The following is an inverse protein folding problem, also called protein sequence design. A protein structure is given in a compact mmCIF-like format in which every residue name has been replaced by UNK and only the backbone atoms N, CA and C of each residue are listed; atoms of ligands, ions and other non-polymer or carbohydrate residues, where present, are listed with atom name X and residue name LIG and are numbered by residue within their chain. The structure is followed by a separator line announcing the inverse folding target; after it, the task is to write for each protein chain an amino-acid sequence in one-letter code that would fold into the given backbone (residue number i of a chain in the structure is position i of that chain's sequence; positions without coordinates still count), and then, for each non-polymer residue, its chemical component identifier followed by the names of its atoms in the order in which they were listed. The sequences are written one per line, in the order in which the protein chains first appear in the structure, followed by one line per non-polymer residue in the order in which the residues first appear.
data_IF_268554376127
#
_entry.id   IF_268554376127
#
_cell.length_a   1.000
_cell.length_b   1.000
_cell.length_c   1.000
_cell.angle_alpha   90.00
_cell.angle_beta   90.00
_cell.angle_gamma   90.00
#
_symmetry.space_group_name_H-M   'P 1'
#
loop_
_entity.id
_entity.type
_entity.pdbx_description
1 polymer ?
#
# COMPACT_ATOMS: atom_id res chain seq x y z
N UNK A 1 -24.43 43.35 4.97
CA UNK A 1 -24.67 42.45 3.69
C UNK A 1 -24.05 41.93 3.62
N UNK A 2 -23.32 40.50 3.68
CA UNK A 2 -22.87 39.18 2.26
C UNK A 2 -21.89 40.14 1.75
N UNK A 3 -20.83 40.05 2.06
CA UNK A 3 -19.38 38.86 0.84
C UNK A 3 -18.65 37.26 1.71
N UNK A 4 -19.52 36.71 1.32
CA UNK A 4 -18.81 35.17 1.84
C UNK A 4 -18.19 34.68 0.65
N UNK A 5 -16.74 33.30 0.64
CA UNK A 5 -16.51 32.50 0.03
C UNK A 5 -16.58 32.31 -1.60
N UNK A 6 -15.31 32.48 -1.92
CA UNK A 6 -14.86 32.00 -3.13
C UNK A 6 -13.48 31.90 -3.43
N UNK A 7 -12.12 31.50 -1.82
CA UNK A 7 -11.04 31.40 -2.04
C UNK A 7 -10.33 30.07 -1.60
N UNK A 8 -11.02 28.93 -1.50
CA UNK A 8 -10.03 27.75 -0.81
C UNK A 8 -9.89 26.67 -2.06
N UNK A 9 -10.11 26.73 -3.18
CA UNK A 9 -10.03 25.46 -4.16
C UNK A 9 -9.25 25.36 -5.28
N UNK A 10 -8.32 27.02 -4.91
CA UNK A 10 -7.67 26.86 -7.04
C UNK A 10 -6.44 26.85 -6.48
N UNK A 11 -5.98 26.76 -5.01
CA UNK A 11 -4.14 26.87 -4.83
C UNK A 11 -3.62 25.69 -4.70
N UNK A 12 -4.91 23.96 -4.83
CA UNK A 12 -4.01 22.94 -4.51
C UNK A 12 -4.03 22.44 -6.18
N UNK A 13 -4.15 22.96 -7.02
CA UNK A 13 -4.10 22.74 -8.63
C UNK A 13 -2.53 23.26 -9.02
N UNK A 14 -1.98 24.30 -8.51
CA UNK A 14 -0.84 24.78 -8.99
C UNK A 14 0.33 24.35 -8.37
N UNK A 15 0.36 23.37 -6.94
CA UNK A 15 1.12 22.88 -6.52
C UNK A 15 1.46 21.33 -7.08
N UNK A 16 0.63 20.91 -7.99
CA UNK A 16 0.72 19.74 -8.95
C UNK A 16 2.10 19.74 -9.70
N UNK A 17 2.32 21.17 -10.59
CA UNK A 17 2.48 21.29 -11.65
C UNK A 17 3.83 21.64 -11.57
N UNK A 18 4.53 22.05 -10.29
CA UNK A 18 6.18 22.08 -10.09
C UNK A 18 6.52 20.92 -9.97
N UNK A 19 6.16 20.10 -9.28
CA UNK A 19 7.07 19.24 -8.68
C UNK A 19 7.53 17.84 -10.26
N UNK A 20 6.63 18.13 -11.32
CA UNK A 20 6.93 17.24 -12.39
C UNK A 20 8.49 18.34 -13.12
N UNK A 21 8.64 19.45 -12.99
CA UNK A 21 9.15 20.25 -13.98
C UNK A 21 11.50 19.92 -13.60
N UNK A 22 11.28 19.01 -12.23
CA UNK A 22 12.79 18.87 -11.98
C UNK A 22 13.50 17.39 -12.29
N UNK A 23 12.56 16.42 -12.96
CA UNK A 23 13.11 15.05 -13.23
C UNK A 23 13.58 15.41 -14.73
N UNK A 24 14.06 16.23 -15.77
CA UNK A 24 14.33 16.28 -17.19
C UNK A 24 16.09 16.61 -16.99
N UNK A 25 16.68 16.49 -16.15
CA UNK A 25 18.10 16.45 -16.30
C UNK A 25 18.49 15.00 -15.50
N UNK A 26 18.71 13.68 -16.54
CA UNK A 26 20.32 13.23 -16.40
C UNK A 26 20.15 11.82 -17.52
N UNK A 27 20.47 11.69 -17.98
CA UNK A 27 21.46 10.21 -18.41
C UNK A 27 20.95 10.46 -20.39
N UNK A 28 22.54 11.13 -20.75
CA UNK A 28 23.27 10.75 -22.22
C UNK A 28 23.90 10.13 -21.24
N UNK A 29 24.39 8.42 -21.76
CA UNK A 29 25.37 7.66 -22.55
C UNK A 29 25.45 6.52 -21.95
N UNK A 30 25.85 5.39 -22.87
CA UNK A 30 26.09 4.51 -23.05
C UNK A 30 25.07 3.25 -22.96
N UNK A 31 24.70 2.67 -24.35
CA UNK A 31 24.87 1.07 -24.57
C UNK A 31 24.10 1.11 -26.18
N UNK A 32 25.55 0.77 -27.15
CA UNK A 32 25.72 0.62 -28.56
C UNK A 32 25.26 -0.82 -28.73
N UNK A 33 24.56 -1.10 -29.23
CA UNK A 33 24.28 -2.43 -30.18
C UNK A 33 23.10 -3.75 -29.84
N UNK A 34 22.03 -3.22 -30.09
CA UNK A 34 21.15 -4.46 -29.57
C UNK A 34 19.95 -3.33 -31.02
N UNK A 35 20.32 -4.22 -31.94
CA UNK A 35 18.78 -4.18 -33.14
C UNK A 35 18.57 -2.18 -33.90
N UNK A 36 17.99 -2.27 -34.73
CA UNK A 36 18.31 -0.68 -35.35
C UNK A 36 16.90 -0.52 -34.88
N UNK A 37 16.53 0.44 -33.86
CA UNK A 37 15.66 1.38 -34.37
C UNK A 37 13.94 1.08 -34.72
N UNK A 38 13.02 0.77 -33.84
CA UNK A 38 11.60 0.42 -34.37
C UNK A 38 10.55 0.88 -33.28
N UNK A 39 9.81 1.82 -33.16
CA UNK A 39 8.66 2.18 -32.43
C UNK A 39 7.76 0.77 -32.99
N UNK A 40 7.59 -0.25 -31.58
CA UNK A 40 6.85 -1.00 -31.54
C UNK A 40 5.42 -1.34 -31.76
N UNK A 41 4.93 -1.27 -33.45
CA UNK A 41 3.67 -1.66 -33.37
C UNK A 41 3.59 -2.98 -33.95
N UNK A 42 4.63 -4.23 -33.84
CA UNK A 42 4.52 -5.33 -34.33
C UNK A 42 5.95 -6.40 -34.07
N UNK A 43 5.40 -7.37 -33.56
CA UNK A 43 6.93 -7.98 -33.14
C UNK A 43 6.27 -9.74 -34.16
N UNK A 44 7.59 -9.98 -34.48
CA UNK A 44 7.86 -10.87 -35.14
C UNK A 44 7.38 -12.10 -34.81
N UNK A 45 6.09 -13.34 -35.13
CA UNK A 45 5.86 -14.65 -34.54
C UNK A 45 6.28 -15.47 -35.88
N UNK A 46 6.73 -16.94 -34.96
CA UNK A 46 7.34 -17.72 -36.24
C UNK A 46 6.24 -18.78 -36.94
N UNK A 47 4.92 -17.70 -37.47
CA UNK A 47 3.62 -18.63 -38.01
C UNK A 47 2.66 -19.33 -37.41
N UNK A 48 3.21 -19.96 -36.46
CA UNK A 48 2.55 -20.38 -34.90
C UNK A 48 1.76 -19.27 -34.21
N UNK A 49 2.03 -18.29 -34.01
CA UNK A 49 1.78 -17.23 -33.14
C UNK A 49 2.72 -16.76 -31.68
N UNK A 50 4.09 -17.43 -31.81
CA UNK A 50 4.40 -17.61 -30.78
C UNK A 50 5.93 -16.41 -31.47
N UNK A 51 6.43 -15.70 -30.42
CA UNK A 51 7.15 -15.00 -30.31
C UNK A 51 8.71 -15.13 -29.69
N UNK A 52 9.80 -15.73 -30.77
CA UNK A 52 10.97 -16.36 -30.48
C UNK A 52 12.14 -15.46 -29.56
N UNK A 53 11.96 -15.12 -28.55
CA UNK A 53 12.94 -13.71 -28.00
C UNK A 53 12.10 -12.56 -27.55
N UNK A 54 13.32 -11.72 -26.84
CA UNK A 54 12.79 -10.07 -26.09
C UNK A 54 11.83 -9.58 -26.97
N UNK A 55 11.04 -8.62 -26.53
CA UNK A 55 10.49 -7.46 -27.32
C UNK A 55 10.99 -6.35 -26.45
N UNK A 56 11.68 -5.38 -27.16
CA UNK A 56 12.39 -3.94 -26.74
C UNK A 56 11.96 -2.64 -27.07
N UNK A 57 11.16 -1.75 -26.88
CA UNK A 57 10.40 -0.90 -27.84
C UNK A 57 11.32 0.71 -27.05
N UNK A 58 11.21 1.46 -27.87
CA UNK A 58 12.11 2.69 -27.64
C UNK A 58 12.04 3.71 -28.36
N UNK A 59 11.52 5.32 -28.22
CA UNK A 59 11.24 6.13 -29.24
C UNK A 59 9.84 5.84 -29.29
N UNK A 60 9.19 7.04 -29.75
CA UNK A 60 7.99 6.89 -30.94
C UNK A 60 6.76 7.50 -30.25
N UNK A 61 5.61 7.92 -31.45
CA UNK A 61 4.26 7.95 -31.09
C UNK A 61 3.73 6.80 -30.25
N UNK A 62 2.72 7.16 -29.78
CA UNK A 62 1.61 6.23 -28.57
C UNK A 62 1.29 4.87 -29.89
N UNK A 63 1.34 3.70 -29.66
CA UNK A 63 1.13 2.77 -30.23
C UNK A 63 0.53 1.51 -29.76
N UNK A 64 -0.41 0.84 -30.58
CA UNK A 64 -0.98 -0.82 -30.12
C UNK A 64 0.40 -1.89 -30.74
N UNK A 65 0.50 -2.94 -29.71
CA UNK A 65 1.70 -3.63 -30.38
C UNK A 65 0.76 -4.82 -30.64
N UNK A 66 1.07 -5.50 -31.55
CA UNK A 66 0.00 -6.43 -31.94
C UNK A 66 1.40 -7.72 -32.44
N UNK A 67 1.25 -8.96 -32.94
CA UNK A 67 2.02 -9.97 -33.38
C UNK A 67 1.26 -9.99 -35.26
N UNK A 68 2.65 -10.65 -35.89
CA UNK A 68 2.54 -10.68 -37.20
C UNK A 68 1.24 -11.75 -37.87
N UNK A 69 0.97 -12.80 -37.01
CA UNK A 69 -0.14 -13.33 -36.51
C UNK A 69 -1.38 -12.65 -36.23
N UNK A 70 -2.52 -12.17 -37.09
CA UNK A 70 -3.90 -11.21 -36.98
C UNK A 70 -4.84 -12.26 -36.15
N UNK A 71 -4.59 -13.81 -36.07
CA UNK A 71 -6.01 -14.25 -35.15
C UNK A 71 -6.37 -14.43 -33.84
N UNK A 72 -5.03 -14.26 -33.59
CA UNK A 72 -4.54 -14.60 -31.75
C UNK A 72 -5.67 -13.55 -31.14
N UNK A 73 -5.63 -14.10 -29.76
CA UNK A 73 -6.52 -13.53 -28.41
C UNK A 73 -4.92 -12.94 -27.64
N UNK A 74 -3.86 -13.62 -27.88
CA UNK A 74 -2.73 -13.86 -27.29
C UNK A 74 -1.56 -13.61 -28.01
N UNK A 75 -0.56 -13.45 -26.71
CA UNK A 75 0.91 -12.83 -27.16
C UNK A 75 1.70 -13.79 -26.21
N UNK A 76 2.26 -15.09 -27.21
CA UNK A 76 3.36 -16.24 -27.20
C UNK A 76 4.55 -15.60 -26.73
N UNK A 77 5.28 -15.39 -25.56
CA UNK A 77 6.64 -14.88 -25.85
C UNK A 77 7.21 -16.29 -25.44
N UNK A 78 8.21 -16.34 -26.12
CA UNK A 78 8.81 -18.04 -25.85
C UNK A 78 10.44 -17.44 -25.43
N UNK A 79 11.03 -17.94 -24.05
CA UNK A 79 12.18 -17.20 -23.38
C UNK A 79 13.32 -18.60 -23.22
N UNK A 80 13.03 -19.48 -23.78
CA UNK A 80 14.15 -20.72 -23.82
C UNK A 80 15.26 -20.56 -24.37
N UNK A 81 15.69 -19.63 -24.72
CA UNK A 81 17.26 -19.56 -24.80
C UNK A 81 17.71 -17.93 -25.11
N UNK A 82 16.91 -17.24 -23.69
CA UNK A 82 17.01 -15.60 -23.59
C UNK A 82 16.33 -15.37 -22.55
N UNK A 83 17.05 -16.61 -21.35
CA UNK A 83 17.00 -16.48 -19.75
C UNK A 83 17.62 -15.50 -19.13
N UNK A 84 18.59 -14.90 -19.70
CA UNK A 84 19.12 -13.65 -18.84
C UNK A 84 18.14 -12.14 -19.26
N UNK A 85 17.45 -12.52 -20.38
CA UNK A 85 16.96 -10.87 -20.99
C UNK A 85 15.42 -10.94 -20.13
N UNK A 86 15.10 -9.57 -20.36
CA UNK A 86 13.30 -9.13 -20.14
C UNK A 86 12.61 -9.73 -20.94
N UNK A 87 11.25 -10.16 -21.26
CA UNK A 87 10.42 -11.10 -22.51
C UNK A 87 9.93 -9.50 -23.26
N UNK A 88 9.59 -8.24 -22.24
CA UNK A 88 8.98 -7.15 -22.49
C UNK A 88 9.86 -5.85 -21.91
N UNK A 89 10.55 -5.01 -22.66
CA UNK A 89 11.11 -3.88 -21.92
C UNK A 89 10.88 -2.60 -22.91
N UNK A 90 10.30 -2.24 -21.93
CA UNK A 90 9.50 -0.48 -22.57
C UNK A 90 10.83 0.71 -21.99
N UNK A 91 10.96 1.22 -23.07
CA UNK A 91 12.18 2.47 -22.43
C UNK A 91 11.66 3.83 -23.41
N UNK A 92 12.12 5.06 -22.76
CA UNK A 92 12.27 6.39 -23.13
C UNK A 92 11.32 6.53 -24.14
N UNK A 93 10.20 7.04 -24.22
CA UNK A 93 9.59 7.73 -25.35
C UNK A 93 8.58 6.97 -25.90
N UNK A 94 8.56 5.74 -25.75
CA UNK A 94 7.85 4.38 -25.78
C UNK A 94 6.54 4.40 -25.66
N UNK A 95 4.98 4.53 -25.91
CA UNK A 95 3.75 4.76 -25.30
C UNK A 95 3.21 3.29 -25.83
N UNK A 96 3.18 2.07 -25.50
CA UNK A 96 2.90 0.99 -25.99
C UNK A 96 1.30 0.44 -25.50
N UNK A 97 0.88 -0.14 -26.12
CA UNK A 97 -0.47 -0.41 -25.62
C UNK A 97 -0.94 -2.01 -25.94
N UNK A 98 -0.66 -3.28 -25.27
CA UNK A 98 -1.14 -4.74 -25.22
C UNK A 98 -2.38 -4.72 -25.10
N UNK A 99 -3.13 -4.69 -26.43
CA UNK A 99 -4.89 -5.65 -26.30
C UNK A 99 -4.83 -7.04 -25.98
N UNK A 100 -3.92 -7.71 -26.45
CA UNK A 100 -3.98 -9.14 -26.03
C UNK A 100 -3.37 -9.66 -25.22
N UNK A 101 -4.26 -11.45 -24.34
CA UNK A 101 -3.11 -11.98 -23.37
C UNK A 101 -2.08 -11.92 -24.08
N UNK A 102 -0.89 -11.28 -22.52
CA UNK A 102 0.37 -11.57 -22.69
C UNK A 102 0.54 -13.30 -21.88
N UNK A 103 1.35 -13.99 -22.53
CA UNK A 103 1.88 -15.31 -21.79
C UNK A 103 3.29 -15.25 -22.00
N UNK A 104 4.09 -15.51 -20.90
CA UNK A 104 5.51 -16.02 -21.26
C UNK A 104 6.00 -17.47 -20.78
N UNK A 105 6.79 -18.02 -21.51
CA UNK A 105 7.15 -19.15 -21.09
C UNK A 105 8.57 -19.00 -21.77
N UNK A 106 9.41 -20.61 -20.95
CA UNK A 106 10.86 -20.77 -21.02
C UNK A 106 11.02 -20.07 -19.53
N UNK A 107 11.99 -20.64 -18.81
CA UNK A 107 12.64 -20.18 -17.72
C UNK A 107 13.35 -19.09 -17.65
N UNK A 108 13.25 -17.70 -17.68
CA UNK A 108 14.04 -16.96 -17.36
C UNK A 108 14.56 -16.57 -15.84
N UNK A 109 15.76 -17.58 -15.96
CA UNK A 109 17.10 -17.92 -15.16
C UNK A 109 17.58 -16.84 -14.79
N UNK A 110 17.26 -15.57 -13.73
CA UNK A 110 17.65 -14.65 -13.14
C UNK A 110 17.31 -13.93 -12.19
N UNK A 111 17.77 -12.75 -11.11
CA UNK A 111 17.36 -12.08 -11.00
C UNK A 111 15.91 -10.94 -11.29
N UNK A 112 16.18 -10.95 -12.81
CA UNK A 112 15.40 -9.28 -13.39
C UNK A 112 14.10 -9.62 -13.77
N UNK A 113 13.27 -8.91 -14.11
CA UNK A 113 11.54 -8.97 -14.17
C UNK A 113 11.62 -9.34 -15.73
N UNK A 114 10.25 -10.20 -15.87
CA UNK A 114 10.04 -10.30 -16.91
C UNK A 114 9.54 -8.83 -17.96
N UNK A 115 8.63 -8.10 -17.11
CA UNK A 115 8.14 -7.12 -17.75
C UNK A 115 9.13 -5.75 -17.59
N UNK A 116 9.45 -4.85 -17.83
CA UNK A 116 10.38 -3.89 -17.30
C UNK A 116 9.81 -2.11 -18.09
N UNK A 117 9.75 -1.57 -17.11
CA UNK A 117 9.14 -0.43 -17.78
C UNK A 117 10.09 0.83 -17.67
N UNK A 118 10.92 1.42 -18.07
CA UNK A 118 12.11 2.41 -17.88
C UNK A 118 11.55 4.18 -17.66
N UNK A 119 11.87 4.51 -17.61
CA UNK A 119 12.03 5.78 -17.33
C UNK A 119 11.39 6.75 -18.51
N UNK A 120 10.61 7.62 -18.30
CA UNK A 120 9.92 7.78 -19.59
C UNK A 120 9.39 7.04 -20.39
N UNK A 121 8.91 5.41 -20.02
CA UNK A 121 8.37 3.93 -20.94
C UNK A 121 6.95 4.27 -20.29
N UNK A 122 5.97 4.16 -21.35
CA UNK A 122 4.54 3.98 -21.06
C UNK A 122 4.16 2.52 -21.15
N UNK A 123 3.00 1.76 -20.51
CA UNK A 123 2.65 0.39 -21.23
C UNK A 123 1.18 0.27 -20.29
N UNK A 124 0.65 0.04 -20.89
CA UNK A 124 -0.87 -0.26 -20.94
C UNK A 124 -0.75 -1.26 -21.54
N UNK A 125 -1.46 -2.72 -20.43
CA UNK A 125 -1.94 -4.10 -20.26
C UNK A 125 -3.27 -4.17 -20.44
N UNK A 126 -3.84 -4.59 -21.45
CA UNK A 126 -5.76 -4.28 -21.85
C UNK A 126 -5.77 -5.62 -21.62
N UNK A 127 -5.07 -6.66 -21.78
CA UNK A 127 -5.24 -8.47 -22.17
C UNK A 127 -4.64 -8.85 -20.80
N UNK A 128 -4.87 -10.36 -20.07
CA UNK A 128 -4.23 -10.76 -18.63
C UNK A 128 -2.66 -11.23 -19.02
N UNK A 129 -2.01 -11.01 -17.93
CA UNK A 129 -1.04 -11.44 -18.11
C UNK A 129 -0.57 -12.53 -16.91
N UNK A 130 -0.10 -13.72 -17.87
CA UNK A 130 0.08 -15.15 -17.37
C UNK A 130 1.56 -15.30 -17.19
N UNK A 131 2.47 -15.59 -16.29
CA UNK A 131 3.91 -15.58 -16.42
C UNK A 131 4.20 -17.05 -15.58
N UNK A 132 4.77 -17.96 -16.29
CA UNK A 132 5.74 -18.96 -15.63
C UNK A 132 6.78 -18.97 -15.05
N UNK A 133 7.01 -17.97 -14.52
CA UNK A 133 8.58 -18.02 -14.26
C UNK A 133 8.74 -18.06 -12.32
N UNK A 134 10.26 -18.23 -12.14
CA UNK A 134 10.21 -18.44 -11.44
C UNK A 134 10.89 -16.78 -10.66
N UNK A 135 10.34 -15.64 -10.16
CA UNK A 135 10.84 -14.40 -9.27
C UNK A 135 10.17 -13.35 -9.40
N UNK A 136 10.50 -11.97 -9.82
CA UNK A 136 9.86 -10.72 -10.08
C UNK A 136 9.65 -10.92 -12.02
N UNK A 137 8.20 -10.19 -11.80
CA UNK A 137 7.26 -10.73 -12.43
C UNK A 137 7.02 -9.13 -13.14
N UNK A 138 7.14 -8.07 -12.45
CA UNK A 138 6.76 -6.66 -13.12
C UNK A 138 8.07 -6.05 -12.58
N UNK A 139 9.03 -5.19 -13.73
CA UNK A 139 9.42 -3.85 -12.68
C UNK A 139 8.88 -2.60 -13.62
N UNK A 140 9.07 -1.51 -12.81
CA UNK A 140 8.24 -0.14 -13.11
C UNK A 140 9.21 0.94 -12.49
N UNK A 141 10.38 1.49 -13.02
CA UNK A 141 11.66 2.09 -12.89
C UNK A 141 11.31 3.21 -13.57
N UNK A 142 10.93 4.09 -12.68
CA UNK A 142 10.69 5.50 -13.46
C UNK A 142 9.52 5.96 -14.39
N UNK A 143 9.16 4.32 -14.87
CA UNK A 143 8.30 4.76 -15.98
C UNK A 143 6.73 4.51 -15.31
N UNK A 144 5.97 4.62 -16.66
CA UNK A 144 4.09 3.73 -16.28
C UNK A 144 3.63 2.82 -16.61
N UNK A 145 3.04 1.64 -15.73
CA UNK A 145 2.27 0.81 -16.29
C UNK A 145 1.21 0.89 -15.94
N UNK A 146 0.44 0.65 -16.70
CA UNK A 146 -1.41 0.42 -15.78
C UNK A 146 -1.78 -0.83 -16.90
N UNK A 147 -2.37 -1.50 -15.98
CA UNK A 147 -2.91 -2.92 -15.82
C UNK A 147 -4.51 -2.76 -15.96
N UNK A 148 -4.73 -2.63 -17.61
CA UNK A 148 -6.59 -2.48 -17.17
C UNK A 148 -7.04 -3.80 -18.25
N UNK A 149 -8.00 -4.32 -16.86
CA UNK A 149 -8.74 -5.76 -17.20
C UNK A 149 -7.47 -6.72 -17.42
N UNK A 150 -6.42 -6.94 -16.57
CA UNK A 150 -5.76 -7.77 -16.34
C UNK A 150 -6.13 -8.43 -15.08
N UNK A 151 -6.62 -9.99 -15.47
CA UNK A 151 -7.35 -10.81 -14.27
C UNK A 151 -6.32 -11.46 -13.24
N UNK A 152 -5.16 -11.59 -13.51
CA UNK A 152 -4.13 -12.29 -12.83
C UNK A 152 -2.50 -12.12 -13.16
N UNK A 153 -1.57 -11.61 -12.12
CA UNK A 153 -0.32 -12.01 -12.33
C UNK A 153 -0.18 -12.75 -11.10
N UNK A 154 1.24 -13.73 -11.44
CA UNK A 154 1.63 -15.02 -10.32
C UNK A 154 3.00 -14.76 -10.74
N UNK A 155 3.75 -14.78 -9.54
CA UNK A 155 5.15 -15.07 -9.15
C UNK A 155 5.48 -15.94 -8.47
N UNK A 156 6.46 -17.06 -8.90
CA UNK A 156 6.84 -17.84 -8.14
C UNK A 156 8.14 -17.15 -7.31
N UNK A 157 8.35 -17.82 -6.44
CA UNK A 157 9.71 -17.61 -5.62
C UNK A 157 9.63 -16.61 -4.39
N UNK A 158 10.55 -16.04 -3.70
CA UNK A 158 10.54 -15.56 -2.84
C UNK A 158 10.55 -13.98 -2.80
N UNK A 159 10.82 -13.41 -3.94
CA UNK A 159 10.96 -11.92 -4.04
C UNK A 159 9.27 -11.44 -3.84
N UNK A 160 9.59 -9.82 -4.56
CA UNK A 160 8.70 -9.53 -4.90
C UNK A 160 7.93 -9.74 -6.72
N UNK A 161 6.72 -9.97 -6.68
CA UNK A 161 6.07 -9.86 -7.78
C UNK A 161 6.03 -9.02 -8.51
N UNK A 162 5.58 -7.81 -7.75
CA UNK A 162 6.20 -6.61 -8.71
C UNK A 162 6.77 -5.51 -8.05
N UNK A 163 7.83 -5.05 -8.81
CA UNK A 163 8.49 -3.77 -8.16
C UNK A 163 8.36 -2.27 -8.91
N UNK A 164 8.10 -1.34 -7.90
CA UNK A 164 7.81 0.40 -8.29
C UNK A 164 8.99 0.77 -7.74
N UNK A 165 9.94 1.40 -8.18
CA UNK A 165 11.07 1.84 -8.11
C UNK A 165 11.32 3.25 -9.14
N UNK A 166 12.45 3.92 -8.31
CA UNK A 166 12.67 5.51 -8.91
C UNK A 166 11.53 6.96 -9.72
N UNK A 167 10.62 6.60 -8.98
CA UNK A 167 9.53 7.44 -9.24
C UNK A 167 8.28 6.84 -10.11
N UNK A 168 8.49 5.40 -10.81
CA UNK A 168 7.79 4.69 -11.22
C UNK A 168 6.16 5.28 -10.83
N UNK A 169 5.20 4.99 -11.64
CA UNK A 169 3.93 4.80 -11.51
C UNK A 169 3.21 3.47 -12.18
N UNK A 170 2.62 2.86 -11.03
CA UNK A 170 1.52 1.32 -11.39
C UNK A 170 0.45 2.09 -11.38
N UNK A 171 -0.48 1.53 -12.00
CA UNK A 171 -2.29 2.10 -11.90
C UNK A 171 -2.75 0.69 -12.33
N UNK A 172 -3.63 -0.01 -12.02
CA UNK A 172 -4.53 -0.65 -11.98
C UNK A 172 -6.06 -0.93 -11.73
N UNK A 173 -6.19 -0.90 -13.10
CA UNK A 173 -8.03 0.11 -13.62
C UNK A 173 -8.37 -1.42 -14.40
N UNK A 174 -10.05 -0.86 -15.06
CA UNK A 174 -10.40 -1.91 -15.39
C UNK A 174 -11.41 -2.44 -15.33
N UNK A 175 -12.14 -3.41 -15.50
CA UNK A 175 -13.61 -4.09 -14.71
C UNK A 175 -13.25 -5.50 -14.09
N UNK A 176 -12.38 -6.01 -14.10
CA UNK A 176 -11.90 -7.06 -13.47
C UNK A 176 -11.43 -6.85 -11.99
N UNK A 177 -11.49 -7.86 -11.28
CA UNK A 177 -10.53 -7.71 -10.26
C UNK A 177 -9.35 -8.10 -10.55
N UNK A 178 -8.04 -7.63 -9.83
CA UNK A 178 -6.53 -8.32 -10.12
C UNK A 178 -6.08 -8.71 -9.27
N UNK A 179 -5.85 -9.94 -9.35
CA UNK A 179 -4.96 -11.44 -8.22
C UNK A 179 -3.59 -11.16 -8.51
N UNK A 180 -2.86 -11.09 -7.65
CA UNK A 180 -1.41 -10.87 -7.54
C UNK A 180 -0.96 -11.96 -6.68
N UNK A 181 -0.38 -12.93 -7.07
CA UNK A 181 -0.07 -14.35 -6.32
C UNK A 181 1.68 -14.50 -5.87
N UNK A 182 1.90 -14.64 -4.53
CA UNK A 182 3.01 -15.30 -4.73
C UNK A 182 3.23 -16.67 -4.18
N UNK A 183 4.35 -16.86 -3.29
CA UNK A 183 4.88 -18.26 -3.21
C UNK A 183 4.95 -18.56 -1.51
N UNK A 184 4.12 -17.29 -0.97
CA UNK A 184 3.65 -17.79 0.21
C UNK A 184 4.81 -16.42 1.44
N UNK A 185 5.85 -16.06 1.01
CA UNK A 185 6.65 -15.68 1.49
C UNK A 185 7.73 -14.45 1.08
N UNK A 186 7.11 -14.16 -0.09
CA UNK A 186 7.28 -12.77 -1.10
C UNK A 186 6.11 -11.78 -0.72
N UNK A 187 6.70 -10.45 -1.61
CA UNK A 187 5.93 -9.12 -1.11
C UNK A 187 5.25 -8.92 -2.86
N UNK A 188 4.29 -8.95 -2.71
CA UNK A 188 2.74 -8.17 -3.40
C UNK A 188 3.32 -7.29 -4.61
N UNK A 189 2.95 -5.64 -4.08
CA UNK A 189 4.06 -4.77 -4.37
C UNK A 189 4.68 -4.17 -3.44
N UNK A 190 6.20 -4.20 -4.17
CA UNK A 190 7.55 -3.36 -3.24
C UNK A 190 7.47 -1.78 -3.64
N UNK A 191 7.86 -1.46 -3.69
CA UNK A 191 8.00 0.59 -3.07
C UNK A 191 8.98 1.12 -2.08
N UNK A 192 9.40 2.08 -2.57
CA UNK A 192 10.31 2.97 -1.77
C UNK A 192 10.73 4.29 -1.67
N UNK A 193 10.56 4.94 -2.62
CA UNK A 193 10.66 6.41 -2.46
C UNK A 193 9.51 7.54 -3.21
N UNK A 194 9.31 8.05 -3.74
CA UNK A 194 9.03 8.67 -5.10
C UNK A 194 7.66 7.88 -6.09
N UNK A 195 7.66 6.81 -5.32
CA UNK A 195 6.44 5.92 -6.28
C UNK A 195 5.25 6.25 -6.31
N UNK A 196 4.44 6.19 -7.21
CA UNK A 196 2.93 5.79 -6.87
C UNK A 196 2.19 4.62 -7.79
N UNK A 197 1.23 4.37 -6.95
CA UNK A 197 0.01 2.89 -6.45
C UNK A 197 -1.05 3.57 -6.44
N UNK A 198 -1.86 3.36 -8.17
CA UNK A 198 -3.41 3.63 -8.14
C UNK A 198 -4.07 2.12 -8.22
N UNK A 199 -5.13 2.33 -7.48
CA UNK A 199 -6.07 1.00 -7.77
C UNK A 199 -7.66 1.69 -7.63
N UNK A 200 -8.08 1.35 -8.78
CA UNK A 200 -8.91 1.62 -9.46
C UNK A 200 -10.05 0.84 -9.62
N UNK A 201 -9.88 -0.69 -8.82
CA UNK A 201 -10.69 -1.77 -8.83
C UNK A 201 -10.03 -2.72 -7.86
N UNK A 202 -10.63 -3.03 -7.60
CA UNK A 202 -10.34 -4.27 -5.95
C UNK A 202 -9.08 -5.51 -6.64
N UNK A 203 -8.31 -5.54 -5.69
CA UNK A 203 -6.64 -6.11 -6.07
C UNK A 203 -6.74 -7.40 -4.85
N UNK A 204 -6.59 -8.55 -5.58
CA UNK A 204 -6.19 -9.58 -4.08
C UNK A 204 -4.68 -9.89 -3.81
N UNK A 205 -4.51 -10.00 -2.97
CA UNK A 205 -2.80 -10.46 -2.81
C UNK A 205 -3.13 -11.56 -2.18
N UNK A 206 -2.29 -12.98 -2.83
CA UNK A 206 -2.27 -14.40 -2.39
C UNK A 206 -1.19 -14.93 -2.48
N UNK A 207 -1.02 -15.63 -0.95
CA UNK A 207 0.11 -16.09 -0.92
C UNK A 207 0.92 -15.28 -1.08
N UNK A 208 1.22 -14.24 -0.31
CA UNK A 208 2.28 -12.77 -0.12
C UNK A 208 2.69 -13.07 1.25
N UNK A 209 3.18 -12.50 1.65
CA UNK A 209 3.85 -12.02 3.66
C UNK A 209 3.11 -10.58 3.89
N UNK A 210 3.38 -10.00 2.84
CA UNK A 210 2.81 -8.58 2.78
C UNK A 210 2.38 -8.00 1.12
N UNK A 211 0.91 -7.63 1.71
CA UNK A 211 0.44 -7.09 0.25
C UNK A 211 0.75 -6.18 -0.68
N UNK A 212 1.08 -4.97 -0.12
CA UNK A 212 2.23 -3.78 -0.55
C UNK A 212 3.31 -3.48 0.31
N UNK A 213 4.54 -3.64 0.01
CA UNK A 213 5.90 -3.44 0.96
C UNK A 213 6.23 -2.00 0.43
N UNK A 214 6.45 -1.02 1.56
CA UNK A 214 6.72 0.27 1.07
C UNK A 214 8.17 0.15 2.04
N UNK A 215 9.28 0.21 1.70
CA UNK A 215 10.60 -0.08 2.22
C UNK A 215 11.56 1.40 1.86
N UNK A 216 11.86 2.44 2.48
CA UNK A 216 13.32 2.84 1.80
C UNK A 216 13.19 4.64 2.99
N UNK A 217 13.82 5.42 2.54
CA UNK A 217 14.06 6.34 3.11
C UNK A 217 14.12 7.86 1.99
N UNK A 218 12.69 8.03 1.44
CA UNK A 218 12.57 9.12 1.05
C UNK A 218 11.24 9.36 1.09
N UNK A 219 10.80 11.19 0.53
CA UNK A 219 9.57 11.43 0.42
C UNK A 219 8.83 11.00 -0.91
N UNK A 220 7.50 10.73 -0.30
CA UNK A 220 6.38 10.98 -1.98
C UNK A 220 6.00 9.54 -2.34
N UNK A 221 5.92 8.63 -1.26
CA UNK A 221 5.41 7.27 -1.63
C UNK A 221 3.83 7.69 -1.91
N UNK A 222 3.12 7.38 -2.62
CA UNK A 222 1.59 7.17 -2.54
C UNK A 222 0.82 5.63 -3.09
N UNK A 223 0.03 5.31 -2.32
CA UNK A 223 -0.93 4.28 -2.50
C UNK A 223 -2.64 4.94 -2.47
N UNK A 224 -3.09 4.59 -3.49
CA UNK A 224 -4.95 5.58 -3.38
C UNK A 224 -5.34 4.47 -4.17
N UNK A 225 -6.17 4.18 -3.20
CA UNK A 225 -7.95 3.08 -3.92
C UNK A 225 -8.59 4.09 -4.35
N UNK A 226 -9.40 4.52 -5.54
CA UNK A 226 -9.82 5.64 -6.29
C UNK A 226 -11.12 4.26 -6.86
N UNK A 227 -12.22 4.47 -5.68
CA UNK A 227 -13.33 3.05 -6.33
C UNK A 227 -14.20 3.73 -6.85
N UNK A 228 -15.13 3.19 -7.14
CA UNK A 228 -16.36 3.81 -8.53
C UNK A 228 -17.34 4.12 -7.42
N UNK A 229 -17.45 5.66 -7.71
CA UNK A 229 -18.28 6.39 -7.34
C UNK A 229 -17.97 7.24 -5.76
N UNK A 230 -18.60 6.88 -5.07
CA UNK A 230 -18.15 6.99 -3.32
C UNK A 230 -17.42 6.18 -2.43
N UNK A 231 -17.30 4.92 -2.97
CA UNK A 231 -16.82 3.86 -2.46
C UNK A 231 -15.12 4.25 -2.63
N UNK A 232 -14.81 2.78 -1.58
CA UNK A 232 -13.52 3.26 -1.51
C UNK A 232 -13.11 1.57 -2.36
N UNK A 233 -11.74 1.84 -2.88
CA UNK A 233 -11.09 0.52 -3.54
C UNK A 233 -10.60 -0.90 -2.68
N UNK A 234 -11.32 -2.16 -3.06
CA UNK A 234 -10.77 -3.16 -2.05
C UNK A 234 -9.69 -4.06 -1.87
N UNK A 235 -8.70 -3.60 -1.34
CA UNK A 235 -7.33 -4.67 -1.56
C UNK A 235 -7.79 -5.74 -0.49
N UNK A 236 -7.60 -7.17 -1.00
CA UNK A 236 -8.01 -8.17 0.29
C UNK A 236 -6.79 -9.12 0.13
N UNK A 237 -6.00 -9.08 1.09
CA UNK A 237 -4.85 -10.41 1.79
C UNK A 237 -5.65 -11.71 1.77
N UNK A 238 -5.08 -12.47 1.15
CA UNK A 238 -5.49 -14.05 1.65
C UNK A 238 -4.33 -15.13 1.74
N UNK A 239 -5.01 -16.40 2.85
CA UNK A 239 -4.06 -16.89 3.20
C UNK A 239 -2.59 -16.49 3.96
N UNK A 240 -1.58 -16.58 3.71
CA UNK A 240 -0.63 -16.39 4.87
C UNK A 240 0.09 -15.11 4.59
N UNK A 241 -0.72 -14.47 3.86
CA UNK A 241 -0.75 -12.86 4.22
C UNK A 241 -0.17 -12.42 5.78
N UNK A 242 0.51 -11.94 5.95
CA UNK A 242 1.12 -11.34 7.90
C UNK A 242 0.60 -9.83 7.54
N UNK A 243 1.05 -9.19 6.71
CA UNK A 243 0.75 -7.65 6.82
C UNK A 243 0.07 -6.95 5.49
N UNK A 244 -1.19 -6.48 5.88
CA UNK A 244 -2.14 -5.58 4.39
C UNK A 244 -1.09 -4.66 3.84
N UNK A 245 -0.42 -3.75 4.47
CA UNK A 245 0.35 -2.65 4.12
C UNK A 245 1.44 -2.40 5.10
N UNK A 246 2.84 -2.72 4.64
CA UNK A 246 3.76 -2.22 5.54
C UNK A 246 4.94 -1.28 5.18
N UNK A 247 5.32 -0.86 6.17
CA UNK A 247 6.04 0.84 5.77
C UNK A 247 7.32 0.39 6.54
N UNK A 248 8.08 0.44 6.14
CA UNK A 248 9.86 0.34 6.99
C UNK A 248 10.06 1.57 6.48
N UNK A 249 10.76 2.91 7.64
CA UNK A 249 11.57 3.80 7.23
C UNK A 249 12.96 3.38 7.66
N UNK A 250 13.87 3.57 6.76
CA UNK A 250 15.18 3.13 6.76
C UNK A 250 15.93 4.83 6.61
N UNK A 251 15.29 5.61 6.58
CA UNK A 251 15.64 7.44 6.99
C UNK A 251 14.64 8.01 7.23
N UNK A 252 14.00 8.92 6.38
CA UNK A 252 12.84 9.85 6.32
C UNK A 252 11.97 9.62 5.05
N UNK A 253 11.34 8.04 5.37
CA UNK A 253 10.08 7.65 4.24
C UNK A 253 9.28 9.32 4.84
N UNK A 254 8.28 9.51 3.82
CA UNK A 254 7.01 9.85 3.66
C UNK A 254 5.87 9.67 2.88
N UNK A 255 5.13 8.30 3.73
CA UNK A 255 3.95 7.83 2.81
C UNK A 255 2.82 7.82 2.54
N UNK A 256 1.95 7.61 1.95
CA UNK A 256 0.46 8.13 1.94
C UNK A 256 -0.31 7.35 1.92
N UNK A 257 -1.47 6.27 2.48
CA UNK A 257 -2.25 5.44 1.65
C UNK A 257 -3.61 6.12 1.84
N UNK A 258 -4.42 6.14 0.84
CA UNK A 258 -5.76 6.68 1.03
C UNK A 258 -6.75 5.92 -0.14
N UNK A 259 -8.35 6.25 0.45
CA UNK A 259 -9.34 5.71 0.01
C UNK A 259 -9.19 4.19 -0.45
N UNK A 260 -8.40 3.34 0.48
CA UNK A 260 -8.84 1.92 0.61
C UNK A 260 -9.65 1.67 1.67
N UNK A 261 -9.84 0.62 1.32
CA UNK A 261 -10.71 -0.53 2.15
C UNK A 261 -9.36 -2.01 2.28
N UNK A 262 -8.77 -2.05 3.16
CA UNK A 262 -7.70 -3.21 3.45
C UNK A 262 -8.42 -4.23 4.71
N UNK A 263 -8.68 -5.70 3.30
CA UNK A 263 -9.04 -6.72 4.30
C UNK A 263 -8.33 -7.68 4.36
N UNK A 264 -8.92 -8.36 5.29
CA UNK A 264 -7.77 -9.95 5.29
C UNK A 264 -8.75 -11.33 4.95
N UNK A 265 -9.09 -11.92 4.23
CA UNK A 265 -9.63 -13.60 3.73
C UNK A 265 -8.92 -14.33 4.56
N UNK A 266 -9.68 -14.98 5.76
CA UNK A 266 -8.95 -16.25 6.32
C UNK A 266 -8.73 -15.96 7.74
N UNK A 267 -8.12 -16.97 8.00
CA UNK A 267 -7.43 -17.17 9.92
C UNK A 267 -5.96 -16.68 9.69
N UNK A 268 -5.63 -16.39 10.79
CA UNK A 268 -4.15 -15.92 11.14
C UNK A 268 -3.57 -14.91 12.66
N UNK A 269 -3.37 -15.74 13.17
CA UNK A 269 -2.86 -14.77 14.47
C UNK A 269 -1.54 -13.88 14.18
N UNK A 270 -1.56 -12.75 14.59
CA UNK A 270 -0.64 -11.81 15.18
C UNK A 270 -0.47 -10.90 13.33
N UNK A 271 -1.76 -11.18 12.53
CA UNK A 271 -2.22 -10.30 11.51
C UNK A 271 -2.16 -8.99 11.59
N UNK A 272 -1.29 -8.23 10.79
CA UNK A 272 -1.55 -6.54 10.71
C UNK A 272 -2.30 -5.96 9.25
N UNK A 273 -3.35 -5.60 9.62
CA UNK A 273 -3.58 -4.63 8.89
C UNK A 273 -2.65 -3.39 8.05
N UNK A 274 -2.05 -2.52 8.73
CA UNK A 274 -1.33 -1.67 8.20
C UNK A 274 0.07 -1.66 9.51
N UNK A 275 1.28 -1.82 9.33
CA UNK A 275 2.50 -1.78 10.04
C UNK A 275 3.28 -1.03 9.51
N UNK A 276 3.92 0.16 10.22
CA UNK A 276 4.93 0.82 10.46
C UNK A 276 5.85 0.88 11.21
N UNK A 277 6.71 0.78 11.01
CA UNK A 277 8.40 0.70 11.63
C UNK A 277 8.85 1.96 11.19
N UNK A 278 9.33 2.94 12.07
CA UNK A 278 9.67 4.05 12.01
C UNK A 278 11.06 3.80 12.05
N UNK A 279 11.75 4.45 11.42
CA UNK A 279 13.81 4.44 11.53
C UNK A 279 13.82 4.35 12.75
N UNK A 280 15.34 2.99 13.11
CA UNK A 280 15.74 3.14 14.30
C UNK A 280 17.10 4.09 14.84
N UNK A 281 17.06 4.90 13.36
CA UNK A 281 18.60 5.82 13.15
C UNK A 281 18.20 7.33 12.70
N UNK A 282 17.42 8.32 13.51
CA UNK A 282 17.53 9.60 13.22
C UNK A 282 15.80 9.78 13.59
N UNK A 283 15.41 10.79 12.82
CA UNK A 283 14.35 11.77 12.72
C UNK A 283 13.02 11.08 12.31
N UNK A 284 13.02 9.82 11.71
CA UNK A 284 12.03 9.12 11.94
C UNK A 284 10.87 9.64 10.55
N UNK A 285 10.45 8.78 9.62
CA UNK A 285 9.23 9.48 8.95
C UNK A 285 7.80 9.58 9.27
N UNK A 286 6.97 9.70 7.83
CA UNK A 286 5.84 9.94 8.40
C UNK A 286 5.00 8.88 7.39
N UNK A 287 4.06 8.32 8.12
CA UNK A 287 2.67 7.58 7.44
C UNK A 287 1.56 8.14 7.36
N UNK A 288 0.72 8.63 6.38
CA UNK A 288 -0.61 9.28 6.46
C UNK A 288 -1.79 8.00 5.87
N UNK A 289 -2.15 7.69 6.69
CA UNK A 289 -3.72 7.31 6.56
C UNK A 289 -5.14 8.00 6.83
N UNK A 290 -4.98 8.17 5.14
CA UNK A 290 -6.51 9.21 4.79
C UNK A 290 -7.46 8.13 4.46
N UNK A 291 -8.47 8.10 4.52
CA UNK A 291 -9.95 8.15 4.33
C UNK A 291 -9.92 5.99 4.14
N UNK A 292 -9.72 5.38 5.27
CA UNK A 292 -8.81 4.10 4.63
C UNK A 292 -9.62 3.46 5.97
N UNK A 293 -10.25 1.91 5.43
CA UNK A 293 -10.71 0.98 6.22
C UNK A 293 -10.18 -0.09 6.17
N UNK A 294 -10.06 -0.67 7.34
CA UNK A 294 -9.46 -1.86 7.79
C UNK A 294 -10.18 -2.87 8.54
N UNK A 295 -10.21 -4.31 7.85
CA UNK A 295 -11.14 -5.41 8.30
C UNK A 295 -10.35 -6.95 8.58
N UNK A 296 -10.66 -7.59 9.04
CA UNK A 296 -10.28 -8.74 9.09
C UNK A 296 -8.85 -9.19 9.69
N UNK A 297 -8.12 -8.46 10.46
CA UNK A 297 -6.77 -8.41 11.24
C UNK A 297 -7.32 -8.41 13.10
N UNK A 298 -5.47 -9.12 13.31
CA UNK A 298 -5.55 -9.37 14.93
C UNK A 298 -5.49 -7.83 15.14
N UNK A 299 -4.35 -7.23 14.58
CA UNK A 299 -3.85 -5.97 14.82
C UNK A 299 -4.27 -4.69 13.93
N UNK A 300 -5.44 -4.02 13.70
CA UNK A 300 -5.65 -2.43 12.94
C UNK A 300 -4.34 -2.59 11.96
N UNK A 301 -3.82 -0.91 12.68
CA UNK A 301 -3.00 -0.65 12.52
C UNK A 301 -2.16 -0.48 13.80
N UNK A 302 -0.48 -1.52 13.11
CA UNK A 302 0.29 -0.69 14.44
C UNK A 302 1.69 0.15 14.27
N UNK A 303 2.26 0.59 14.83
CA UNK A 303 2.97 1.69 14.81
C UNK A 303 4.33 1.75 15.88
N UNK A 304 5.52 1.99 15.06
CA UNK A 304 6.71 0.93 16.11
C UNK A 304 7.98 2.38 15.49
N UNK A 305 9.04 1.76 15.89
CA UNK A 305 10.33 2.87 15.79
C UNK A 305 10.16 4.52 16.05
N UNK A 306 11.52 5.21 15.61
CA UNK A 306 11.08 6.67 15.32
C UNK A 306 10.41 7.28 13.96
N UNK A 307 8.88 7.46 14.24
CA UNK A 307 8.20 8.05 13.51
C UNK A 307 6.66 8.84 13.73
N UNK A 308 6.20 9.26 12.75
CA UNK A 308 4.81 9.56 12.98
C UNK A 308 3.62 9.22 12.19
N UNK A 309 3.02 8.39 12.62
CA UNK A 309 1.46 8.14 12.31
C UNK A 309 0.77 8.96 12.34
N UNK A 310 -0.11 9.36 10.69
CA UNK A 310 -1.03 10.31 10.87
C UNK A 310 -2.53 9.59 10.59
N UNK A 311 -3.53 9.36 11.66
CA UNK A 311 -4.92 8.65 10.95
C UNK A 311 -5.96 9.46 10.42
N UNK A 312 -6.48 9.75 9.28
CA UNK A 312 -7.49 10.86 9.20
C UNK A 312 -8.40 10.53 8.14
N UNK A 313 -9.68 11.51 8.05
CA UNK A 313 -10.43 11.09 6.75
C UNK A 313 -11.50 10.27 7.71
N UNK A 314 -12.08 9.92 8.78
CA UNK A 314 -13.06 9.26 9.54
C UNK A 314 -12.95 7.98 9.25
N UNK A 315 -11.30 7.74 9.05
CA UNK A 315 -11.02 5.92 8.62
C UNK A 315 -11.42 5.20 9.71
N UNK A 316 -12.25 3.95 9.56
CA UNK A 316 -12.57 2.83 10.29
C UNK A 316 -11.22 1.82 10.17
N UNK A 317 -10.99 1.12 11.85
CA UNK A 317 -10.35 0.17 11.83
C UNK A 317 -11.22 -0.62 12.76
N UNK A 318 -11.36 -2.11 11.81
CA UNK A 318 -12.10 -3.06 12.65
C UNK A 318 -10.99 -4.61 12.56
N UNK A 319 -11.14 -4.92 14.18
CA UNK A 319 -9.88 -5.89 14.28
C UNK A 319 -10.56 -7.63 14.85
N UNK A 320 -10.55 -8.09 15.21
CA UNK A 320 -10.60 -9.29 15.65
C UNK A 320 -9.59 -10.08 16.48
N UNK A 321 -10.17 -12.14 16.83
CA UNK A 321 -9.26 -12.73 17.27
C UNK A 321 -8.30 -11.86 18.75
N UNK A 322 -9.61 -11.44 19.62
CA UNK A 322 -9.16 -10.77 20.73
C UNK A 322 -7.93 -9.57 20.29
N UNK A 323 -7.44 -9.43 19.61
CA UNK A 323 -6.40 -8.40 19.28
C UNK A 323 -6.33 -6.41 19.69
N UNK A 324 -6.05 -6.35 18.38
CA UNK A 324 -5.68 -4.41 19.37
C UNK A 324 -6.12 -3.51 17.72
N UNK A 325 -7.44 -2.86 18.10
CA UNK A 325 -7.04 -1.40 16.99
C UNK A 325 -6.42 -0.71 16.58
N UNK A 326 -5.36 -0.05 17.37
CA UNK A 326 -4.61 0.54 17.61
C UNK A 326 -3.29 0.55 18.69
N UNK A 327 -1.77 -0.11 17.77
CA UNK A 327 -1.31 -0.21 18.77
C UNK A 327 0.07 0.95 18.38
N UNK A 328 1.14 1.35 19.36
CA UNK A 328 1.36 2.45 19.29
C UNK A 328 2.74 1.89 20.52
N UNK A 329 4.04 1.61 19.79
CA UNK A 329 5.10 1.31 20.59
C UNK A 329 6.66 1.69 20.30
N UNK A 330 7.21 1.28 20.92
CA UNK A 330 9.08 1.74 21.16
C UNK A 330 9.11 3.73 20.94
N UNK A 331 9.00 4.35 20.05
CA UNK A 331 9.46 6.24 20.17
C UNK A 331 8.43 6.75 18.99
N UNK A 332 7.62 5.81 18.30
CA UNK A 332 6.55 6.30 17.97
C UNK A 332 5.35 7.28 18.14
N UNK A 333 5.68 8.41 17.15
CA UNK A 333 4.20 9.19 18.17
C UNK A 333 3.37 8.88 16.96
N UNK A 334 1.81 9.01 17.11
CA UNK A 334 0.56 8.78 16.51
C UNK A 334 -0.51 9.90 17.02
N UNK A 335 -1.21 9.80 15.42
CA UNK A 335 -2.69 10.69 15.45
C UNK A 335 -3.81 10.41 15.00
N UNK A 336 -4.40 10.45 15.49
CA UNK A 336 -5.75 9.71 15.03
C UNK A 336 -6.80 10.99 15.07
N UNK A 337 -7.59 11.57 14.17
CA UNK A 337 -8.88 12.53 13.96
C UNK A 337 -9.69 12.24 13.10
N UNK A 338 -10.57 11.84 14.13
CA UNK A 338 -12.13 11.37 13.49
C UNK A 338 -11.81 10.06 14.01
N UNK A 339 -13.53 9.21 13.22
CA UNK A 339 -13.63 7.82 12.96
C UNK A 339 -13.36 6.93 13.77
N UNK A 340 -13.35 5.69 13.57
CA UNK A 340 -13.85 4.24 14.55
C UNK A 340 -13.20 3.52 14.74
N UNK A 341 -12.92 2.64 16.04
CA UNK A 341 -12.18 1.60 16.55
C UNK A 341 -13.00 0.54 16.92
N UNK A 342 -13.81 -0.60 15.92
CA UNK A 342 -14.14 -1.41 16.81
C UNK A 342 -13.51 -3.05 16.69
N UNK A 343 -13.47 -3.21 17.85
CA UNK A 343 -13.25 -4.55 18.06
C UNK A 343 -14.49 -5.85 17.87
N UNK A 344 -14.33 -7.14 18.50
CA UNK A 344 -14.66 -8.22 18.92
C UNK A 344 -15.52 -8.26 20.06
N UNK A 345 -15.62 -7.63 21.29
CA UNK A 345 -16.18 -7.65 22.46
C UNK A 345 -15.02 -8.22 23.53
N UNK A 346 -13.59 -8.41 23.08
CA UNK A 346 -12.56 -9.02 24.21
C UNK A 346 -11.28 -8.49 24.11
N UNK A 347 -11.12 -7.74 23.20
CA UNK A 347 -9.58 -7.09 22.54
C UNK A 347 -9.53 -6.03 23.11
N UNK A 348 -8.56 -5.10 22.80
CA UNK A 348 -8.03 -3.91 23.41
C UNK A 348 -8.13 -2.45 22.15
N UNK A 349 -9.17 -1.67 22.20
CA UNK A 349 -8.79 -0.48 21.46
C UNK A 349 -7.91 0.42 20.89
N UNK A 350 -7.15 1.03 21.81
CA UNK A 350 -6.00 1.54 21.36
C UNK A 350 -4.89 0.99 22.87
N UNK A 351 -3.76 0.39 22.54
CA UNK A 351 -2.69 0.34 23.32
C UNK A 351 -1.70 1.04 22.45
N UNK A 352 -1.43 2.19 23.86
CA UNK A 352 0.08 2.95 23.95
C UNK A 352 1.42 2.49 24.98
N UNK A 353 2.05 1.95 23.88
CA UNK A 353 3.34 1.34 24.72
C UNK A 353 4.22 2.47 24.06
N UNK A 354 4.49 3.20 23.85
CA UNK A 354 5.20 4.23 23.20
C UNK A 354 5.89 5.19 24.47
N UNK A 355 7.16 5.83 24.53
CA UNK A 355 7.45 6.71 25.29
C UNK A 355 6.89 7.97 24.70
N UNK A 356 6.72 8.29 23.51
CA UNK A 356 6.20 9.09 23.05
C UNK A 356 4.70 9.72 22.87
N UNK A 357 4.08 10.15 22.22
CA UNK A 357 2.56 10.75 22.49
C UNK A 357 1.56 9.87 21.10
N UNK A 358 0.26 9.42 21.56
CA UNK A 358 -0.50 8.65 20.78
C UNK A 358 -1.52 10.13 21.48
N UNK A 359 -2.46 11.06 20.14
CA UNK A 359 -3.57 11.57 20.14
C UNK A 359 -4.78 11.29 19.77
N UNK A 360 -6.06 10.81 20.46
CA UNK A 360 -7.10 10.80 19.78
C UNK A 360 -8.15 12.06 19.66
N UNK A 361 -8.48 12.45 19.09
CA UNK A 361 -9.30 13.64 18.78
C UNK A 361 -10.71 12.61 17.91
N UNK A 362 -12.15 13.27 18.56
CA UNK A 362 -13.14 12.84 17.80
C UNK A 362 -13.19 10.92 17.57
N UNK A 363 -12.72 10.44 18.31
CA UNK A 363 -12.57 8.85 17.86
C UNK A 363 -13.56 8.48 18.58
N UNK A 364 -14.32 7.36 18.07
CA UNK A 364 -15.41 6.56 18.77
C UNK A 364 -14.67 4.97 18.97
N UNK A 365 -14.17 4.42 19.73
CA UNK A 365 -13.90 3.16 20.11
C UNK A 365 -15.35 2.11 20.68
N UNK A 366 -15.26 1.08 20.08
CA UNK A 366 -16.68 0.39 20.44
C UNK A 366 -15.98 -0.97 20.60
N UNK A 367 -17.43 -1.74 21.22
CA UNK A 367 -17.20 -3.14 21.26
C UNK A 367 -15.79 -3.65 21.28
N UNK A 368 -15.03 -3.58 22.60
CA UNK A 368 -13.70 -3.74 22.89
C UNK A 368 -13.86 -4.39 24.84
N UNK A 369 -13.11 -5.26 25.18
CA UNK A 369 -12.94 -5.57 26.87
C UNK A 369 -12.40 -4.13 27.18
N UNK A 370 -11.23 -3.65 25.96
CA UNK A 370 -10.44 -2.53 26.93
C UNK A 370 -10.10 -1.23 25.83
N UNK A 371 -10.97 -0.53 26.45
CA UNK A 371 -10.89 0.96 25.43
C UNK A 371 -9.33 1.22 25.24
N UNK A 372 -8.70 1.69 25.88
CA UNK A 372 -7.40 1.97 26.11
C UNK A 372 -6.80 1.12 26.86
N UNK A 373 -5.20 0.95 26.96
CA UNK A 373 -4.25 0.91 27.79
C UNK A 373 -3.09 1.51 27.20
N UNK A 374 -2.95 2.18 28.48
CA UNK A 374 -1.18 2.82 28.38
C UNK A 374 -0.40 2.61 29.29
N UNK A 375 1.06 1.94 29.03
CA UNK A 375 2.01 1.74 29.88
C UNK A 375 3.30 2.40 29.46
N UNK A 376 3.47 3.16 28.96
CA UNK A 376 4.08 4.44 28.73
C UNK A 376 3.72 5.30 28.07
N UNK A 377 4.62 6.95 28.03
CA UNK A 377 4.18 7.42 27.19
C UNK A 377 2.68 8.49 27.44
N UNK A 378 2.55 9.25 26.67
CA UNK A 378 1.15 10.50 26.99
C UNK A 378 -0.03 9.59 26.08
N UNK A 379 -1.10 8.87 26.21
CA UNK A 379 -1.95 8.69 25.78
C UNK A 379 -3.42 10.11 25.62
N UNK A 380 -3.24 10.79 24.90
CA UNK A 380 -4.57 12.27 24.76
C UNK A 380 -5.76 11.20 24.07
N UNK A 381 -6.95 11.52 24.57
CA UNK A 381 -8.24 12.31 24.15
C UNK A 381 -9.20 13.04 24.44
N UNK A 382 -9.27 13.45 22.99
CA UNK A 382 -9.77 15.35 23.33
C UNK A 382 -11.14 15.15 21.97
N UNK A 383 -11.80 16.61 21.89
CA UNK A 383 -12.57 16.30 21.05
C UNK A 383 -14.07 15.87 21.74
N UNK A 384 -14.67 15.18 20.89
CA UNK A 384 -15.54 14.17 20.74
C UNK A 384 -15.55 13.01 21.16
N UNK A 385 -14.39 12.44 21.45
CA UNK A 385 -13.69 11.23 21.45
C UNK A 385 -14.87 10.56 22.69
N UNK A 386 -15.52 8.88 21.97
CA UNK A 386 -15.73 8.16 22.95
C UNK A 386 -15.34 6.54 23.18
N UNK A 387 -15.23 6.21 24.07
CA UNK A 387 -14.91 4.67 24.66
C UNK A 387 -16.37 4.19 25.07
N UNK A 388 -16.55 2.98 24.51
CA UNK A 388 -17.63 1.90 24.93
C UNK A 388 -17.19 0.76 25.07
N UNK A 389 -17.03 -0.06 26.00
CA UNK A 389 -16.46 -1.18 26.51
C UNK A 389 -17.77 -2.38 26.85
N UNK A 390 -17.53 -3.39 26.61
CA UNK A 390 -17.91 -4.47 26.79
C UNK A 390 -18.58 -4.96 28.17
N UNK A 391 -19.62 -5.83 28.67
CA UNK A 391 -19.89 -6.02 30.22
C UNK A 391 -18.49 -6.13 30.63
N UNK A 392 -18.20 -6.10 32.12
CA UNK A 392 -16.78 -6.26 32.62
C UNK A 392 -15.31 -5.61 32.29
N UNK A 393 -15.93 -5.33 31.17
CA UNK A 393 -14.59 -3.95 30.48
C UNK A 393 -14.36 -3.46 31.33
N UNK A 394 -12.61 -2.64 30.32
CA UNK A 394 -12.19 -1.35 31.20
C UNK A 394 -12.18 -0.40 30.00
N UNK A 395 -12.32 0.59 30.28
CA UNK A 395 -12.77 2.01 29.55
C UNK A 395 -11.41 2.35 29.40
N UNK A 396 -10.74 3.14 30.76
CA UNK A 396 -9.03 3.10 30.60
C UNK A 396 -8.30 2.45 31.20
N UNK A 397 -7.00 1.67 30.81
CA UNK A 397 -6.27 1.48 31.67
C UNK A 397 -4.88 2.26 31.69
N UNK A 398 -3.98 2.49 32.72
CA UNK A 398 -3.18 3.34 32.55
C UNK A 398 -2.40 2.67 34.04
N UNK A 399 -0.66 2.57 33.51
CA UNK A 399 0.28 1.84 34.41
C UNK A 399 1.73 2.29 34.21
N UNK A 400 2.55 1.62 35.21
CA UNK A 400 3.71 1.99 34.33
C UNK A 400 4.32 3.47 34.97
N UNK A 401 4.57 4.00 34.27
CA UNK A 401 4.95 6.09 34.14
C UNK A 401 4.21 5.95 33.07
N UNK A 402 2.81 5.84 32.37
CA UNK A 402 2.11 6.72 31.80
C UNK A 402 2.06 7.51 31.98
N UNK A 403 1.21 8.21 31.29
CA UNK A 403 0.06 9.39 31.52
C UNK A 403 -1.02 9.14 30.80
N UNK A 404 -2.07 9.40 30.89
CA UNK A 404 -3.53 9.80 30.18
C UNK A 404 -3.73 10.41 30.30
N UNK A 405 -4.51 11.15 29.35
CA UNK A 405 -5.49 13.16 29.60
C UNK A 405 -6.98 12.64 28.47
N UNK A 406 -7.98 12.85 29.31
CA UNK A 406 -9.34 12.58 28.90
C UNK A 406 -9.59 14.12 29.12
N UNK A 407 -10.31 14.99 27.63
CA UNK A 407 -10.53 16.28 27.86
C UNK A 407 -11.65 16.77 27.16
N UNK A 408 -12.29 17.48 26.92
CA UNK A 408 -12.80 18.33 26.16
C UNK A 408 -14.25 17.37 26.49
N UNK A 409 -15.25 17.36 25.45
CA UNK A 409 -16.19 16.53 25.35
C UNK A 409 -16.14 14.51 24.93
N UNK A 410 -15.01 14.38 25.71
CA UNK A 410 -14.17 12.99 25.93
C UNK A 410 -15.42 12.02 26.80
N UNK A 411 -15.46 10.88 26.57
CA UNK A 411 -16.81 10.07 27.48
C UNK A 411 -15.93 8.61 27.28
N UNK A 412 -16.13 7.97 28.82
CA UNK A 412 -16.33 6.82 29.16
C UNK A 412 -17.73 6.18 29.41
N UNK A 413 -18.08 4.79 28.51
CA UNK A 413 -19.28 4.22 28.81
C UNK A 413 -19.28 3.28 28.94
N UNK A 414 -19.61 2.81 30.24
CA UNK A 414 -19.50 1.10 30.53
C UNK A 414 -20.39 0.85 30.90
N UNK A 415 -20.76 -0.72 30.47
CA UNK A 415 -22.06 -1.89 30.77
C UNK A 415 -21.63 -2.34 32.16
N UNK A 416 -22.51 -3.38 32.26
CA UNK A 416 -22.77 -3.70 33.70
C UNK A 416 -21.16 -4.32 33.89
N UNK A 417 -20.85 -4.05 35.26
CA UNK A 417 -19.83 -4.66 36.13
C UNK A 417 -18.23 -4.53 35.25
N UNK A 418 -18.08 -2.92 34.61
CA UNK A 418 -16.87 -2.69 34.31
C UNK A 418 -16.35 -1.95 34.86
N UNK A 419 -15.00 -1.32 34.66
CA UNK A 419 -13.95 -0.28 35.17
C UNK A 419 -14.28 1.02 34.51
N UNK A 420 -14.30 2.14 34.50
CA UNK A 420 -14.32 3.42 33.95
C UNK A 420 -13.23 3.75 33.46
N UNK A 421 -12.34 3.89 34.72
CA UNK A 421 -11.15 4.22 34.87
C UNK A 421 -9.90 3.25 36.02
N UNK A 422 -9.07 2.75 35.34
CA UNK A 422 -8.17 2.30 36.18
C UNK A 422 -6.62 2.55 35.91
N UNK A 423 -6.12 2.76 37.13
CA UNK A 423 -4.68 3.36 37.56
C UNK A 423 -3.70 2.67 38.40
N UNK A 424 -2.42 2.23 38.04
CA UNK A 424 -1.40 1.09 38.86
C UNK A 424 -0.26 2.00 38.75
N UNK A 425 0.44 2.01 39.74
CA UNK A 425 1.76 2.25 40.26
C UNK A 425 1.87 3.58 39.96
N UNK A 426 3.01 4.17 39.27
CA UNK A 426 3.26 5.57 38.94
C UNK A 426 2.33 6.21 38.13
N UNK A 427 1.50 5.55 37.31
CA UNK A 427 1.09 6.27 36.63
C UNK A 427 0.18 7.34 36.96
N UNK A 428 -0.40 8.28 35.86
CA UNK A 428 -1.22 9.70 35.80
C UNK A 428 -2.47 9.48 35.18
N UNK A 429 -3.51 10.18 35.50
CA UNK A 429 -4.46 10.30 34.91
C UNK A 429 -5.20 11.23 35.19
N UNK A 430 -5.73 11.94 33.80
CA UNK A 430 -6.47 13.82 33.85
C UNK A 430 -7.29 13.65 33.10
N UNK A 431 -8.57 13.34 33.78
CA UNK A 431 -10.00 14.27 33.15
C UNK A 431 -10.32 15.44 33.90
N UNK A 432 -10.61 16.08 32.59
CA UNK A 432 -10.99 17.74 32.45
C UNK A 432 -11.81 18.12 31.95
#
# INVERSE_FOLDING_TARGET
MVMGCVFKHHVYLCVVSTAMLAGLSLITSHTKAYAKQQNCPMASSDGSGVVNGPIVCSGGVATTLNTTSSSGKEIKINMSGHSDKEAVKIMSGADIMIMKKLTVTGAVKGSGPVIKVLSGGKLMLKGGVEVDVTGKVIEVNGGMLMLDGVGMIEGKGSGEVMLVNNGGTLMMMGNSAITIKGDGSGKGVQMGSMETLVMMRDVTFENVSEGINIEGGREGVMVMGLGTGMGKTTMTVKNSGNVGIKVEDTGKINATVMGLKIERSGTGSGSKGVEFVGSVTGKGGTLMLNMVEISGFATGVSASGNGTLNIMGNSRITFKENGTGLEVKGEANATMMGGKIVGDGKGTGVQMGSSKTLMLTSVDISEVGVGGSASNGKLVMNGESKITVTSGGTGLSVSGKAMATLMGNSAITIKENGTGLEVKGEANATMM
#
